data_IF_087452837855
#
_entry.id   IF_087452837855
#
_cell.length_a   1.000
_cell.length_b   1.000
_cell.length_c   1.000
_cell.angle_alpha   90.00
_cell.angle_beta   90.00
_cell.angle_gamma   90.00
#
_symmetry.space_group_name_H-M   'P 1'
#
loop_
_entity.id
_entity.type
_entity.pdbx_description
1 polymer ?
#
# COMPACT_ATOMS: atom_id res chain seq x y z
N UNK A 1 -29.33 25.49 -20.14
CA UNK A 1 -29.77 25.43 -18.49
C UNK A 1 -28.29 25.43 -17.68
N UNK A 2 -28.19 26.79 -17.44
CA UNK A 2 -26.70 27.29 -16.69
C UNK A 2 -26.55 26.62 -15.55
N UNK A 3 -27.33 26.39 -14.48
CA UNK A 3 -27.34 25.54 -12.95
C UNK A 3 -26.13 24.42 -13.16
N UNK A 4 -27.19 23.40 -14.22
CA UNK A 4 -26.23 21.67 -15.09
C UNK A 4 -25.30 22.04 -15.53
N UNK A 5 -24.97 23.31 -16.45
CA UNK A 5 -24.11 23.23 -16.98
C UNK A 5 -22.28 23.70 -16.15
N UNK A 6 -22.85 24.59 -14.86
CA UNK A 6 -22.00 24.69 -13.80
C UNK A 6 -21.92 23.45 -12.93
N UNK A 7 -22.67 22.82 -12.26
CA UNK A 7 -22.70 21.41 -11.54
C UNK A 7 -21.85 20.24 -12.63
N UNK A 8 -21.53 20.50 -13.89
CA UNK A 8 -21.44 19.56 -14.85
C UNK A 8 -19.48 20.39 -14.35
N UNK A 9 -19.10 21.36 -15.10
CA UNK A 9 -17.72 21.82 -14.39
C UNK A 9 -16.97 21.49 -13.07
N UNK A 10 -17.87 22.16 -11.95
CA UNK A 10 -17.30 22.07 -10.80
C UNK A 10 -16.94 20.23 -10.81
N UNK A 11 -17.60 19.28 -11.36
CA UNK A 11 -18.10 17.72 -10.54
C UNK A 11 -16.44 17.36 -11.96
N UNK A 12 -15.85 17.96 -12.81
CA UNK A 12 -14.64 17.66 -13.75
C UNK A 12 -13.68 18.44 -12.82
N UNK A 13 -13.50 19.30 -12.96
CA UNK A 13 -12.54 20.29 -12.03
C UNK A 13 -12.22 19.65 -10.79
N UNK A 14 -13.62 19.32 -9.82
CA UNK A 14 -13.56 18.41 -8.32
C UNK A 14 -12.36 16.72 -8.85
N UNK A 15 -12.28 16.07 -9.86
CA UNK A 15 -12.13 14.90 -10.37
C UNK A 15 -10.42 15.32 -10.78
N UNK A 16 -10.22 16.41 -12.16
CA UNK A 16 -8.99 17.29 -12.11
C UNK A 16 -8.57 17.42 -11.00
N UNK A 17 -8.54 17.86 -10.41
CA UNK A 17 -7.83 18.46 -9.15
C UNK A 17 -7.84 17.24 -8.29
N UNK A 18 -8.33 16.46 -7.59
CA UNK A 18 -7.97 14.94 -6.89
C UNK A 18 -7.61 13.89 -7.82
N UNK A 19 -7.39 13.92 -8.54
CA UNK A 19 -7.06 12.36 -9.36
C UNK A 19 -5.56 13.01 -9.95
N UNK A 20 -4.46 12.35 -9.79
CA UNK A 20 -2.94 12.78 -9.91
C UNK A 20 -3.01 12.60 -11.96
N UNK A 21 -1.92 13.46 -12.45
CA UNK A 21 -1.80 13.28 -13.55
C UNK A 21 -1.45 11.56 -14.22
N UNK A 22 -0.85 10.71 -13.09
CA UNK A 22 -0.89 9.13 -13.04
C UNK A 22 -1.97 8.11 -12.65
N UNK A 23 -3.03 9.13 -13.07
CA UNK A 23 -4.24 8.35 -11.97
C UNK A 23 -4.21 7.77 -10.66
N UNK A 24 -3.78 8.07 -9.84
CA UNK A 24 -3.72 7.97 -8.42
C UNK A 24 -4.47 8.56 -7.82
N UNK A 25 -4.77 8.56 -6.15
CA UNK A 25 -5.15 9.17 -5.87
C UNK A 25 -4.40 9.14 -4.24
N UNK A 26 -3.92 10.49 -3.33
CA UNK A 26 -2.85 10.97 -2.49
C UNK A 26 -3.56 10.48 -1.29
N UNK A 27 -4.75 9.95 -0.73
CA UNK A 27 -5.68 9.43 0.38
C UNK A 27 -5.68 8.11 0.30
N UNK A 28 -5.20 7.51 -0.47
CA UNK A 28 -5.56 6.42 -0.81
C UNK A 28 -6.97 6.08 -0.96
N UNK A 29 -7.15 4.44 -1.45
CA UNK A 29 -8.56 3.90 -2.38
C UNK A 29 -9.74 4.47 -1.47
N UNK A 30 -9.98 4.21 0.01
CA UNK A 30 -10.98 4.78 0.68
C UNK A 30 -11.83 6.20 0.42
N UNK A 31 -10.72 7.05 0.10
CA UNK A 31 -11.17 8.09 -0.40
C UNK A 31 -11.28 8.80 -1.87
N UNK A 32 -10.71 7.95 -2.66
CA UNK A 32 -11.46 7.96 -4.32
C UNK A 32 -12.53 7.39 -4.38
N UNK A 33 -13.38 6.56 -3.49
CA UNK A 33 -14.21 6.12 -3.67
C UNK A 33 -15.72 6.75 -3.75
N UNK A 34 -16.17 7.63 -3.00
CA UNK A 34 -16.97 8.72 -2.72
C UNK A 34 -16.99 9.88 -3.35
N UNK A 35 -15.80 10.02 -3.82
CA UNK A 35 -15.10 11.36 -4.43
C UNK A 35 -15.74 10.93 -6.17
N UNK A 36 -15.43 9.81 -6.82
CA UNK A 36 -15.66 8.80 -7.87
C UNK A 36 -17.47 8.78 -7.88
N UNK A 37 -18.12 8.71 -7.30
CA UNK A 37 -19.54 8.34 -6.56
C UNK A 37 -20.15 9.26 -6.53
N UNK A 38 -20.16 10.99 -6.09
CA UNK A 38 -20.83 11.82 -6.22
C UNK A 38 -20.28 12.86 -7.48
N UNK A 39 -19.42 12.66 -8.14
CA UNK A 39 -19.57 13.19 -9.32
C UNK A 39 -19.97 12.85 -10.48
N UNK A 40 -20.30 10.82 -10.49
CA UNK A 40 -20.82 10.35 -11.53
C UNK A 40 -22.13 10.85 -11.20
N UNK A 41 -23.05 11.00 -10.27
CA UNK A 41 -24.56 11.77 -10.40
C UNK A 41 -24.65 12.96 -10.88
N UNK A 42 -23.56 13.68 -10.77
CA UNK A 42 -23.65 15.28 -11.51
C UNK A 42 -23.47 14.93 -13.09
N UNK A 43 -22.45 13.95 -13.31
CA UNK A 43 -21.87 13.67 -14.80
C UNK A 43 -23.39 12.93 -15.13
N UNK A 44 -24.16 12.00 -14.70
CA UNK A 44 -25.20 11.17 -15.15
C UNK A 44 -26.52 11.96 -15.42
N UNK A 45 -26.91 13.12 -14.51
CA UNK A 45 -28.23 14.23 -15.20
C UNK A 45 -27.62 14.76 -16.06
N UNK A 46 -26.49 15.44 -16.08
CA UNK A 46 -25.76 16.21 -16.95
C UNK A 46 -26.21 15.86 -18.47
N UNK A 47 -25.66 14.20 -18.89
CA UNK A 47 -26.19 13.62 -19.56
C UNK A 47 -27.66 13.06 -20.07
N UNK A 48 -28.46 12.49 -19.09
CA UNK A 48 -29.63 12.61 -19.52
C UNK A 48 -30.38 14.04 -19.70
N UNK A 49 -29.41 14.85 -19.10
CA UNK A 49 -30.36 16.88 -19.40
C UNK A 49 -30.00 17.06 -21.11
N UNK A 50 -28.77 16.32 -21.94
CA UNK A 50 -28.79 16.77 -22.99
C UNK A 50 -28.55 15.26 -24.26
N UNK A 51 -29.17 14.70 -23.52
CA UNK A 51 -29.11 13.34 -24.48
C UNK A 51 -28.24 12.39 -24.98
N UNK A 52 -26.77 12.83 -23.59
CA UNK A 52 -25.59 12.36 -23.88
C UNK A 52 -25.50 11.17 -23.40
N UNK A 53 -24.44 10.07 -24.10
CA UNK A 53 -23.53 8.75 -22.83
C UNK A 53 -23.20 9.46 -21.62
N UNK A 54 -23.01 9.11 -20.34
CA UNK A 54 -22.37 9.87 -19.53
C UNK A 54 -21.06 9.26 -19.65
N UNK A 55 -20.89 8.08 -20.34
CA UNK A 55 -19.38 8.19 -21.17
C UNK A 55 -18.79 8.77 -21.76
N UNK A 56 -19.28 9.74 -22.64
CA UNK A 56 -18.68 10.62 -23.28
C UNK A 56 -18.64 12.20 -22.78
N UNK A 57 -18.52 12.24 -21.08
CA UNK A 57 -18.16 12.80 -20.42
C UNK A 57 -17.07 12.61 -19.27
N UNK A 58 -16.61 11.37 -19.41
CA UNK A 58 -15.57 10.34 -18.75
C UNK A 58 -14.51 11.42 -19.09
N UNK A 59 -14.02 12.58 -18.00
CA UNK A 59 -12.52 12.87 -17.81
C UNK A 59 -11.02 12.02 -18.09
N UNK A 60 -10.53 12.30 -18.84
CA UNK A 60 -8.84 11.96 -18.73
C UNK A 60 -8.24 11.16 -17.73
N UNK A 61 -8.37 11.72 -16.60
CA UNK A 61 -8.11 11.66 -15.00
C UNK A 61 -8.60 10.23 -14.90
N UNK A 62 -9.94 10.45 -15.22
CA UNK A 62 -10.57 8.92 -14.31
C UNK A 62 -10.18 7.96 -15.13
N UNK A 63 -9.88 7.86 -16.09
CA UNK A 63 -9.50 6.94 -17.57
C UNK A 63 -8.21 6.13 -16.78
N UNK A 64 -7.27 6.92 -16.46
CA UNK A 64 -5.54 6.29 -15.79
C UNK A 64 -5.98 5.93 -14.65
N UNK A 65 -7.12 6.19 -13.83
CA UNK A 65 -7.26 5.26 -12.41
C UNK A 65 -6.71 3.92 -12.61
N UNK A 66 -7.45 3.40 -13.99
CA UNK A 66 -6.89 2.14 -13.98
C UNK A 66 -5.85 1.52 -13.39
N UNK A 67 -4.52 2.09 -13.81
CA UNK A 67 -3.40 1.38 -13.17
C UNK A 67 -3.05 1.52 -11.35
N UNK A 68 -3.69 3.27 -11.25
CA UNK A 68 -3.91 2.99 -9.31
C UNK A 68 -4.87 1.81 -8.82
N UNK A 69 -5.63 1.19 -9.53
CA UNK A 69 -6.61 -0.25 -9.05
C UNK A 69 -5.56 -1.38 -9.28
N UNK A 70 -4.54 -1.33 -10.11
CA UNK A 70 -3.90 -2.22 -10.22
C UNK A 70 -3.12 -1.91 -9.32
N UNK A 71 -2.17 -0.99 -8.61
CA UNK A 71 -1.34 -0.80 -7.51
C UNK A 71 -2.08 -0.99 -6.64
N UNK A 72 -3.29 -0.65 -5.79
CA UNK A 72 -3.80 -1.07 -4.50
C UNK A 72 -4.77 -2.26 -4.53
N UNK A 73 -5.09 -2.87 -5.95
CA UNK A 73 -5.58 -3.80 -5.56
C UNK A 73 -4.94 -5.43 -4.35
N UNK A 74 -5.79 -5.87 -3.35
CA UNK A 74 -5.08 -6.98 -2.84
C UNK A 74 -5.23 -8.67 -3.55
N UNK A 75 -4.11 -9.04 -3.39
CA UNK A 75 -4.22 -10.58 -3.94
C UNK A 75 -4.33 -10.95 -2.73
N UNK A 76 -4.60 -10.88 -1.72
CA UNK A 76 -5.18 -11.70 -0.05
C UNK A 76 -7.01 -11.65 -0.54
N UNK A 77 -8.02 -12.66 0.61
CA UNK A 77 -9.20 -12.04 0.28
C UNK A 77 -9.78 -10.44 0.32
N UNK A 78 -8.92 -9.28 1.15
CA UNK A 78 -9.48 -8.13 1.01
C UNK A 78 -9.70 -7.37 -0.21
N UNK A 79 -10.20 -6.29 -0.42
CA UNK A 79 -10.52 -5.58 -1.89
C UNK A 79 -8.63 -5.07 -2.20
N UNK A 80 -7.94 -4.66 -1.08
CA UNK A 80 -7.54 -3.19 -1.34
C UNK A 80 -6.21 -3.17 -0.11
N UNK A 81 -5.08 -3.10 -0.69
CA UNK A 81 -4.41 -3.08 0.14
C UNK A 81 -4.86 -1.63 1.42
N UNK A 82 -5.09 -1.76 2.61
CA UNK A 82 -5.33 -0.33 3.25
C UNK A 82 -4.36 0.17 3.62
N UNK A 83 -3.96 1.04 3.08
CA UNK A 83 -3.57 2.00 2.73
C UNK A 83 -3.81 3.68 3.05
N UNK A 84 -2.71 4.63 3.40
CA UNK A 84 -3.66 6.00 4.15
C UNK A 84 -4.77 6.05 5.18
N UNK A 85 -5.61 6.38 4.96
CA UNK A 85 -6.97 6.93 5.66
C UNK A 85 -8.33 5.22 4.87
N UNK A 86 -7.49 4.64 4.60
CA UNK A 86 -8.36 2.96 3.45
C UNK A 86 -8.35 2.33 4.41
N UNK A 87 -9.75 1.63 4.90
CA UNK A 87 -9.68 -0.02 5.01
C UNK A 87 -9.70 -0.94 3.87
N UNK A 88 -9.87 -2.40 3.92
CA UNK A 88 -9.11 -2.86 3.28
C UNK A 88 -10.65 -2.97 2.02
N UNK A 89 -11.78 -3.20 2.65
CA UNK A 89 -12.73 -3.32 1.51
C UNK A 89 -13.15 -2.07 1.00
N UNK A 90 -13.33 -2.15 -0.49
CA UNK A 90 -13.77 -0.96 -1.55
C UNK A 90 -15.61 -1.09 -1.48
N UNK A 91 -16.36 0.24 -1.58
CA UNK A 91 -17.48 0.22 -1.75
C UNK A 91 -17.90 -0.36 -3.25
N UNK A 92 -18.84 -1.26 -3.03
CA UNK A 92 -19.65 -1.78 -4.30
C UNK A 92 -20.40 -1.03 -5.34
N UNK A 93 -20.95 0.23 -4.64
CA UNK A 93 -21.79 0.80 -5.32
C UNK A 93 -20.52 1.72 -6.16
N UNK A 94 -19.31 2.33 -5.47
CA UNK A 94 -18.08 2.87 -6.45
C UNK A 94 -17.81 2.12 -7.32
N UNK A 95 -17.27 0.41 -7.47
CA UNK A 95 -16.71 -0.05 -8.32
C UNK A 95 -17.77 -0.37 -9.58
N UNK A 96 -19.26 -0.41 -9.48
CA UNK A 96 -20.41 -0.58 -10.69
C UNK A 96 -20.02 1.06 -11.16
N UNK A 97 -19.98 1.75 -10.28
CA UNK A 97 -20.03 3.76 -11.39
C UNK A 97 -18.31 2.87 -12.09
N UNK A 98 -17.22 2.77 -11.40
CA UNK A 98 -16.14 2.56 -12.21
C UNK A 98 -15.81 1.67 -13.65
N UNK A 99 -16.92 0.83 -13.45
CA UNK A 99 -16.88 -0.39 -13.87
C UNK A 99 -17.89 0.65 -15.45
N UNK A 100 -18.39 1.12 -15.06
CA UNK A 100 -19.54 1.56 -16.27
C UNK A 100 -18.55 2.87 -17.05
N UNK A 101 -17.78 3.60 -16.14
CA UNK A 101 -17.28 4.89 -16.40
C UNK A 101 -15.48 4.88 -17.35
N UNK A 102 -15.19 3.66 -16.77
CA UNK A 102 -13.71 3.03 -16.90
C UNK A 102 -13.79 1.59 -17.31
N UNK A 103 -14.66 0.87 -18.50
CA UNK A 103 -15.03 -0.52 -18.65
C UNK A 103 -13.35 -1.16 -18.62
N UNK A 104 -13.08 -2.18 -18.59
CA UNK A 104 -11.98 -2.92 -18.79
C UNK A 104 -10.96 -2.31 -18.26
N UNK A 105 -11.25 -2.05 -17.09
CA UNK A 105 -9.49 -1.94 -16.19
C UNK A 105 -9.54 -2.67 -15.26
N UNK A 106 -8.64 -2.36 -14.22
CA UNK A 106 -7.81 -3.04 -13.08
C UNK A 106 -9.55 -2.73 -12.25
N UNK A 107 -10.02 -1.90 -12.50
CA UNK A 107 -11.43 -2.04 -10.93
C UNK A 107 -12.10 -2.80 -11.48
N UNK A 108 -12.14 -4.00 -12.48
CA UNK A 108 -12.80 -4.84 -12.85
C UNK A 108 -12.31 -6.21 -12.42
N UNK A 109 -11.23 -5.93 -11.71
CA UNK A 109 -10.11 -7.28 -10.84
C UNK A 109 -10.51 -6.95 -9.53
N UNK A 110 -10.75 -6.09 -9.26
CA UNK A 110 -11.43 -5.91 -7.17
C UNK A 110 -12.88 -6.00 -7.73
N UNK A 111 -13.94 -5.90 -8.45
CA UNK A 111 -15.47 -6.02 -8.28
C UNK A 111 -15.78 -7.26 -8.82
N UNK A 112 -14.77 -7.90 -9.47
CA UNK A 112 -14.81 -9.44 -9.91
C UNK A 112 -14.36 -10.56 -8.41
N UNK A 113 -13.99 -10.14 -7.49
CA UNK A 113 -13.77 -10.64 -6.56
C UNK A 113 -14.69 -10.47 -5.75
N UNK A 114 -14.78 -9.20 -5.47
CA UNK A 114 -16.57 -8.84 -4.85
C UNK A 114 -17.81 -9.52 -5.10
N UNK A 115 -17.93 -10.09 -6.35
CA UNK A 115 -18.79 -10.54 -6.77
C UNK A 115 -18.96 -12.05 -6.53
N UNK A 116 -17.18 -12.42 -6.78
CA UNK A 116 -17.11 -13.58 -6.31
C UNK A 116 -17.36 -14.24 -4.89
N UNK A 117 -16.96 -13.16 -3.89
CA UNK A 117 -17.50 -13.15 -2.14
C UNK A 117 -18.70 -13.17 -2.15
N UNK A 118 -19.68 -12.65 -3.05
CA UNK A 118 -21.29 -12.33 -3.09
C UNK A 118 -21.99 -13.63 -3.63
N UNK A 119 -20.97 -14.35 -3.73
CA UNK A 119 -21.56 -15.70 -4.77
C UNK A 119 -22.21 -15.79 -6.10
N UNK A 120 -22.08 -14.72 -6.64
CA UNK A 120 -22.03 -13.91 -8.05
C UNK A 120 -21.22 -14.47 -8.87
N UNK A 121 -21.66 -14.81 -10.04
CA UNK A 121 -20.85 -15.44 -11.08
C UNK A 121 -19.24 -14.13 -11.06
N UNK A 122 -17.78 -14.56 -11.19
CA UNK A 122 -16.94 -13.35 -11.52
C UNK A 122 -17.08 -13.08 -12.90
N UNK A 123 -16.90 -11.50 -12.90
CA UNK A 123 -16.84 -11.12 -14.51
C UNK A 123 -15.09 -11.17 -15.12
N UNK A 124 -14.93 -11.13 -16.30
CA UNK A 124 -13.85 -11.23 -16.87
C UNK A 124 -12.72 -10.03 -16.66
N UNK A 125 -12.03 -10.26 -15.93
CA UNK A 125 -10.97 -9.10 -15.53
C UNK A 125 -9.68 -9.20 -16.08
N UNK A 126 -8.47 -8.41 -16.10
CA UNK A 126 -7.50 -8.18 -16.75
C UNK A 126 -6.81 -8.78 -15.39
N UNK A 127 -5.65 -9.87 -15.96
CA UNK A 127 -4.77 -10.00 -14.69
C UNK A 127 -3.87 -8.81 -14.87
N UNK A 128 -3.63 -8.60 -13.18
CA UNK A 128 -2.86 -7.30 -12.67
C UNK A 128 -0.93 -7.44 -13.73
N UNK A 129 -0.83 -6.54 -13.58
CA UNK A 129 0.74 -5.80 -14.21
C UNK A 129 1.95 -6.49 -13.69
N UNK A 130 2.56 -7.27 -13.92
CA UNK A 130 4.19 -7.94 -13.14
C UNK A 130 4.63 -6.36 -12.40
N UNK A 131 4.77 -5.48 -12.99
CA UNK A 131 5.52 -4.21 -12.90
C UNK A 131 4.69 -2.54 -13.18
N UNK A 132 4.49 -1.85 -11.65
CA UNK A 132 3.99 -0.76 -12.07
C UNK A 132 4.45 0.23 -11.37
N UNK A 133 4.65 1.94 -11.94
CA UNK A 133 4.95 2.99 -11.57
C UNK A 133 3.67 4.29 -11.41
N UNK A 134 3.44 4.41 -10.66
CA UNK A 134 2.71 5.98 -10.70
C UNK A 134 3.52 6.95 -9.90
N UNK A 135 4.57 7.68 -10.63
CA UNK A 135 5.64 8.77 -9.84
C UNK A 135 4.60 10.07 -9.43
N UNK A 136 3.90 10.48 -10.30
CA UNK A 136 3.10 11.79 -9.36
C UNK A 136 2.58 11.10 -8.15
N UNK A 137 1.79 9.85 -8.09
CA UNK A 137 0.85 9.90 -6.87
C UNK A 137 2.50 9.50 -5.89
N UNK A 138 3.32 8.70 -6.36
CA UNK A 138 4.45 8.07 -5.08
C UNK A 138 4.40 6.45 -5.42
N UNK A 139 3.85 5.91 -5.58
CA UNK A 139 3.58 4.17 -5.37
C UNK A 139 4.43 3.51 -6.85
N UNK A 140 4.71 2.31 -6.00
CA UNK A 140 5.18 1.35 -7.06
C UNK A 140 4.84 0.30 -6.60
N UNK A 141 4.54 -0.54 -7.26
CA UNK A 141 3.80 -2.16 -7.49
C UNK A 141 4.31 -2.99 -8.07
N UNK A 142 4.56 -4.49 -7.79
CA UNK A 142 4.74 -5.66 -8.62
C UNK A 142 4.01 -6.60 -8.21
N UNK A 143 3.11 -7.78 -9.27
CA UNK A 143 2.21 -8.43 -9.47
C UNK A 143 3.25 -9.70 -10.04
N UNK A 144 3.72 -10.95 -9.62
CA UNK A 144 4.59 -11.75 -9.97
C UNK A 144 4.26 -12.73 -9.51
N UNK A 145 4.65 -14.09 -10.19
CA UNK A 145 3.95 -15.39 -9.95
C UNK A 145 4.68 -16.34 -9.21
N UNK A 146 4.49 -17.20 -8.31
CA UNK A 146 5.48 -18.29 -7.67
C UNK A 146 4.51 -19.57 -7.58
N UNK A 147 4.91 -19.69 -8.90
CA UNK A 147 3.89 -21.30 -9.48
C UNK A 147 2.51 -20.60 -9.26
N UNK A 148 1.50 -21.74 -8.77
CA UNK A 148 -0.09 -20.77 -9.32
C UNK A 148 -0.61 -19.48 -8.14
N UNK A 149 0.38 -18.94 -7.24
CA UNK A 149 0.41 -18.29 -6.54
C UNK A 149 0.69 -16.99 -6.90
N UNK A 150 0.16 -16.12 -6.60
CA UNK A 150 0.13 -14.46 -7.00
C UNK A 150 1.78 -14.03 -5.21
N UNK A 151 2.61 -13.32 -6.05
CA UNK A 151 3.42 -12.63 -4.85
C UNK A 151 3.26 -10.77 -5.08
N UNK A 152 2.64 -9.89 -4.52
CA UNK A 152 2.42 -8.70 -4.71
C UNK A 152 3.39 -8.29 -3.70
N UNK A 153 4.09 -7.25 -4.09
CA UNK A 153 4.93 -6.29 -3.10
C UNK A 153 4.41 -4.71 -3.40
N UNK A 154 4.06 -3.74 -2.87
CA UNK A 154 3.58 -2.57 -2.69
C UNK A 154 4.34 -1.93 -2.27
N UNK A 155 5.12 -0.67 -2.71
CA UNK A 155 5.79 0.20 -1.91
C UNK A 155 5.46 1.61 -2.00
N UNK A 156 5.19 2.32 -0.56
CA UNK A 156 4.48 3.38 -0.36
C UNK A 156 5.60 4.64 -0.64
N UNK A 157 5.69 5.79 -1.33
CA UNK A 157 5.94 7.02 -0.99
C UNK A 157 5.11 8.18 -0.84
N UNK A 158 5.21 9.21 -1.27
CA UNK A 158 4.61 10.31 -0.83
C UNK A 158 4.48 11.37 -2.04
N UNK A 159 3.14 12.51 -2.23
CA UNK A 159 3.40 13.59 -2.78
C UNK A 159 3.46 14.82 -1.79
N UNK A 160 4.08 15.87 -1.60
CA UNK A 160 3.83 16.86 -0.83
C UNK A 160 2.98 17.41 -0.66
N UNK A 161 2.41 17.20 0.54
CA UNK A 161 1.19 18.31 1.10
C UNK A 161 -0.07 17.24 0.90
N UNK A 162 0.17 15.76 0.83
CA UNK A 162 -0.99 14.39 0.95
C UNK A 162 -1.73 14.47 2.12
N UNK A 163 -3.10 14.89 2.14
CA UNK A 163 -3.67 14.60 3.42
C UNK A 163 -4.13 13.46 3.80
N UNK A 164 -4.43 12.88 4.70
CA UNK A 164 -4.84 11.66 5.10
C UNK A 164 -4.31 10.32 4.46
N UNK A 165 -2.70 10.74 5.56
CA UNK A 165 -1.42 9.46 5.04
C UNK A 165 -1.15 9.84 6.28
N UNK A 166 -0.02 8.71 6.45
CA UNK A 166 0.87 7.92 7.73
C UNK A 166 1.71 8.81 7.31
N UNK A 167 2.56 8.19 8.68
CA UNK A 167 4.14 8.54 8.66
C UNK A 167 5.00 7.23 8.38
N UNK A 168 4.93 6.94 6.75
CA UNK A 168 4.91 5.33 6.18
C UNK A 168 5.75 5.60 5.15
N UNK A 169 6.16 6.93 5.14
CA UNK A 169 7.47 6.88 3.75
C UNK A 169 8.43 6.00 3.24
N UNK A 170 8.19 5.05 2.40
CA UNK A 170 9.33 4.06 2.47
C UNK A 170 8.62 2.92 3.39
N UNK A 171 7.31 3.02 3.47
CA UNK A 171 6.83 1.32 4.03
C UNK A 171 6.73 -0.02 2.51
N UNK A 172 6.13 -0.73 2.93
CA UNK A 172 6.14 -1.43 2.00
C UNK A 172 4.69 -2.65 2.31
N UNK A 173 4.48 -3.03 1.34
CA UNK A 173 3.38 -4.52 1.66
C UNK A 173 3.67 -5.53 0.96
N UNK A 174 3.74 -6.87 1.22
CA UNK A 174 3.76 -7.85 1.02
C UNK A 174 2.60 -8.75 1.20
N UNK A 175 1.97 -9.33 -0.25
CA UNK A 175 1.42 -10.24 -0.12
C UNK A 175 1.41 -11.92 -0.77
N UNK A 176 1.48 -12.84 0.01
CA UNK A 176 1.85 -14.05 -1.05
C UNK A 176 0.26 -15.18 -0.76
N UNK A 177 0.46 -15.98 -1.62
CA UNK A 177 -0.57 -17.19 -1.22
C UNK A 177 -1.67 -16.67 -1.18
N UNK A 178 -2.40 -15.28 -1.61
CA UNK A 178 -4.09 -15.21 -0.81
C UNK A 178 -3.57 -14.75 0.60
N UNK A 179 -2.43 -14.36 1.29
CA UNK A 179 -2.33 -13.69 2.88
C UNK A 179 -1.18 -12.87 2.44
N UNK A 180 -1.41 -11.30 3.24
CA UNK A 180 -0.33 -10.17 4.11
C UNK A 180 0.56 -10.88 4.72
N UNK A 181 1.96 -11.03 4.22
CA UNK A 181 3.09 -11.28 4.98
C UNK A 181 3.56 -10.18 5.65
N UNK A 182 3.72 -9.03 5.23
CA UNK A 182 4.26 -7.93 5.36
C UNK A 182 2.77 -7.00 4.98
N UNK A 183 2.03 -6.37 6.15
CA UNK A 183 1.05 -5.76 5.99
C UNK A 183 0.66 -4.42 6.26
N UNK A 184 -0.09 -3.76 5.48
CA UNK A 184 -0.13 -2.43 6.33
C UNK A 184 -1.97 -2.31 6.71
N UNK A 185 -1.85 -1.72 8.28
CA UNK A 185 -3.14 -1.59 8.37
C UNK A 185 -4.27 -0.76 7.82
N UNK A 186 -3.78 0.10 7.45
CA UNK A 186 -4.29 1.44 6.69
C UNK A 186 -5.59 2.03 8.07
N UNK A 187 -6.51 2.54 8.17
CA UNK A 187 -7.06 3.32 9.25
C UNK A 187 -8.64 2.56 9.81
N UNK A 188 -8.97 2.11 10.99
CA UNK A 188 -9.70 1.44 11.99
C UNK A 188 -11.12 3.03 11.70
N UNK A 189 -11.76 2.42 12.17
CA UNK A 189 -13.34 3.57 12.60
C UNK A 189 -12.73 4.68 13.32
N UNK A 190 -12.52 5.94 12.73
CA UNK A 190 -12.46 7.31 13.98
C UNK A 190 -13.35 7.19 14.84
N UNK A 191 -13.85 6.95 15.40
CA UNK A 191 -14.75 6.70 16.62
C UNK A 191 -14.11 5.99 17.82
N UNK A 192 -12.79 4.86 17.04
CA UNK A 192 -12.00 4.41 17.74
C UNK A 192 -10.83 4.95 17.63
N UNK A 193 -10.68 5.59 19.21
CA UNK A 193 -8.84 6.50 19.54
C UNK A 193 -7.69 5.53 19.08
N UNK A 194 -7.48 4.22 19.10
CA UNK A 194 -6.73 3.36 17.98
C UNK A 194 -6.20 4.21 16.35
N UNK A 195 -7.46 4.94 16.22
CA UNK A 195 -7.06 4.67 14.52
C UNK A 195 -5.53 5.82 14.64
N UNK A 196 -5.83 6.71 15.27
CA UNK A 196 -4.77 7.48 15.55
C UNK A 196 -3.15 6.92 15.28
N UNK A 197 -3.11 6.07 16.48
CA UNK A 197 -2.31 4.90 16.51
C UNK A 197 -1.75 4.01 15.44
N UNK A 198 -2.25 3.73 14.43
CA UNK A 198 -2.26 3.11 13.53
C UNK A 198 -1.22 3.91 12.22
N UNK A 199 -1.69 5.41 12.44
CA UNK A 199 -0.77 6.83 11.34
C UNK A 199 0.62 6.53 11.89
N UNK A 200 1.26 5.70 13.02
CA UNK A 200 2.45 6.18 13.54
C UNK A 200 3.37 5.14 12.79
N UNK A 201 4.98 5.48 12.24
CA UNK A 201 6.08 4.61 12.04
C UNK A 201 6.19 3.74 12.26
N UNK A 202 6.00 3.38 13.49
CA UNK A 202 6.29 2.19 14.31
C UNK A 202 4.72 1.23 14.50
N UNK A 203 3.90 1.38 13.35
CA UNK A 203 2.55 0.22 13.25
C UNK A 203 2.77 0.13 11.53
N UNK A 204 4.35 0.64 10.84
CA UNK A 204 3.96 0.40 9.54
C UNK A 204 5.23 -0.28 9.25
N UNK A 205 5.64 -1.19 7.91
CA UNK A 205 6.93 -1.62 7.59
C UNK A 205 8.42 -0.94 7.83
N UNK A 206 8.85 -0.23 8.45
CA UNK A 206 9.54 0.92 8.80
C UNK A 206 10.49 1.03 9.43
N UNK A 207 11.89 1.55 9.31
CA UNK A 207 12.94 1.75 10.02
C UNK A 207 13.31 2.69 10.78
N UNK A 208 12.84 2.60 12.09
CA UNK A 208 12.67 3.83 12.83
C UNK A 208 13.61 4.24 14.06
N UNK A 209 14.25 5.19 14.12
CA UNK A 209 15.41 5.64 15.41
C UNK A 209 14.95 4.73 16.38
N UNK A 210 15.81 4.30 16.98
CA UNK A 210 15.39 4.30 18.44
C UNK A 210 16.64 5.05 19.55
N UNK A 211 16.59 4.68 21.14
CA UNK A 211 17.59 5.16 22.01
C UNK A 211 17.31 6.74 22.43
N UNK A 212 15.64 6.98 22.24
CA UNK A 212 15.44 8.50 22.46
C UNK A 212 14.20 8.13 23.78
N UNK A 213 14.30 9.37 24.15
CA UNK A 213 13.13 9.91 25.37
C UNK A 213 11.58 10.12 24.51
N UNK A 214 11.71 10.24 23.36
CA UNK A 214 10.54 10.79 23.04
C UNK A 214 9.99 9.54 21.63
N UNK A 215 8.67 9.43 20.73
CA UNK A 215 8.62 9.13 19.77
C UNK A 215 9.09 9.27 18.59
N UNK A 216 10.23 9.01 17.97
CA UNK A 216 10.78 8.84 16.65
C UNK A 216 9.75 8.82 15.39
N UNK A 217 9.37 10.15 14.91
CA UNK A 217 8.61 10.28 13.74
C UNK A 217 8.93 11.23 12.78
N UNK A 218 8.39 11.05 11.41
CA UNK A 218 8.31 12.01 10.06
C UNK A 218 7.50 13.16 10.58
N UNK A 219 7.84 14.29 10.13
CA UNK A 219 6.91 15.79 9.74
C UNK A 219 5.65 15.10 9.24
N UNK A 220 4.09 15.57 9.13
CA UNK A 220 3.48 14.69 9.06
C UNK A 220 1.96 15.68 8.78
N UNK A 221 1.49 16.71 7.67
CA UNK A 221 1.55 16.40 6.77
C UNK A 221 3.34 16.51 6.18
N UNK A 222 3.58 16.22 5.20
CA UNK A 222 5.22 15.90 4.53
C UNK A 222 5.25 17.06 3.52
N UNK A 223 5.90 18.14 3.65
CA UNK A 223 5.88 19.17 2.90
C UNK A 223 6.92 18.59 1.52
N UNK A 224 6.93 17.58 1.19
CA UNK A 224 8.47 16.99 0.37
C UNK A 224 7.43 15.63 -0.55
N UNK A 225 8.06 15.74 -1.93
CA UNK A 225 7.47 14.76 -2.72
C UNK A 225 8.75 13.44 -2.19
N UNK A 226 8.59 11.63 -1.94
CA UNK A 226 8.94 11.23 -1.52
C UNK A 226 9.22 9.78 -2.99
N UNK A 227 9.17 9.91 -4.05
CA UNK A 227 8.39 9.02 -5.07
C UNK A 227 9.97 7.74 -5.10
N UNK A 228 9.46 6.67 -4.99
CA UNK A 228 10.23 5.52 -4.91
C UNK A 228 10.56 5.42 -6.56
N UNK A 229 11.57 5.24 -6.86
CA UNK A 229 11.96 4.62 -8.70
C UNK A 229 12.02 3.13 -8.80
N UNK A 230 12.13 2.49 -10.02
CA UNK A 230 12.44 0.98 -9.82
C UNK A 230 12.02 0.75 -11.10
N UNK A 231 11.90 -0.77 -11.53
CA UNK A 231 11.36 -1.26 -12.47
C UNK A 231 11.55 -3.09 -12.00
N UNK A 232 11.11 -3.87 -13.17
CA UNK A 232 10.57 -5.26 -12.45
C UNK A 232 10.21 -5.88 -14.25
N UNK A 233 9.76 -7.35 -14.34
CA UNK A 233 9.02 -7.83 -15.19
C UNK A 233 8.19 -8.92 -14.11
N UNK A 234 8.15 -10.49 -15.02
CA UNK A 234 7.22 -11.20 -14.34
C UNK A 234 8.11 -12.16 -13.44
N UNK A 235 9.16 -11.79 -13.66
CA UNK A 235 10.04 -12.30 -13.19
C UNK A 235 11.07 -11.46 -11.54
N UNK A 236 11.08 -9.94 -11.77
CA UNK A 236 12.28 -9.13 -11.56
C UNK A 236 11.79 -8.39 -11.14
N UNK A 237 12.10 -7.68 -9.59
CA UNK A 237 11.69 -6.39 -9.06
C UNK A 237 12.61 -6.10 -8.49
N UNK A 238 13.07 -4.64 -8.53
CA UNK A 238 13.70 -3.74 -7.96
C UNK A 238 13.61 -2.30 -7.87
N UNK A 239 13.30 -1.85 -6.53
CA UNK A 239 13.09 -0.49 -6.23
C UNK A 239 13.87 0.35 -4.92
N UNK A 240 14.37 1.54 -5.41
CA UNK A 240 14.69 2.55 -4.36
C UNK A 240 14.03 3.49 -4.01
N UNK A 241 14.16 4.30 -2.87
CA UNK A 241 13.22 5.33 -2.63
C UNK A 241 14.94 5.83 -1.19
N UNK A 242 14.81 7.34 -0.94
CA UNK A 242 14.88 7.96 -0.17
C UNK A 242 13.82 8.60 0.54
N UNK A 243 13.89 7.62 1.77
CA UNK A 243 13.23 8.22 3.01
C UNK A 243 13.54 8.72 3.74
N UNK A 244 14.66 9.60 4.01
CA UNK A 244 14.91 10.92 4.53
C UNK A 244 14.13 12.06 4.44
N UNK A 245 13.49 12.57 3.54
CA UNK A 245 12.58 13.44 4.07
C UNK A 245 11.65 13.27 4.80
N UNK A 246 11.57 14.51 5.51
CA UNK A 246 10.41 14.71 6.80
C UNK A 246 11.30 13.97 8.13
N UNK A 247 12.17 13.67 7.86
CA UNK A 247 12.93 12.80 9.48
C UNK A 247 14.01 13.66 9.85
N UNK A 248 14.56 14.94 9.48
CA UNK A 248 15.60 15.93 9.21
C UNK A 248 16.02 15.56 10.60
N UNK A 249 14.87 15.91 11.74
CA UNK A 249 15.53 16.00 13.69
C UNK A 249 16.12 14.67 13.99
N UNK A 250 15.80 13.10 13.15
CA UNK A 250 16.65 12.53 13.14
C UNK A 250 17.57 11.32 12.35
N UNK A 251 17.13 11.53 10.81
CA UNK A 251 17.64 11.30 9.76
C UNK A 251 18.96 12.31 9.31
N UNK A 252 20.13 11.93 9.27
CA UNK A 252 20.55 12.91 8.01
C UNK A 252 20.47 11.36 6.70
N UNK A 253 20.51 10.76 6.67
CA UNK A 253 20.48 10.37 5.58
C UNK A 253 19.59 8.45 5.90
N UNK A 254 18.60 8.03 4.91
CA UNK A 254 17.94 7.09 5.11
C UNK A 254 17.47 6.36 3.39
N UNK A 255 18.27 5.59 2.86
CA UNK A 255 18.33 5.28 1.37
C UNK A 255 17.35 3.53 1.70
N UNK A 256 16.51 3.06 1.04
CA UNK A 256 15.80 1.94 1.07
C UNK A 256 15.52 1.50 -0.29
N UNK A 257 16.32 -0.35 -0.20
CA UNK A 257 16.46 -0.80 -1.48
C UNK A 257 15.33 -1.62 -1.73
N UNK A 258 14.78 -2.40 -2.03
CA UNK A 258 14.46 -4.01 -2.38
C UNK A 258 14.70 -4.89 -3.73
N UNK A 259 15.23 -5.47 -3.54
CA UNK A 259 16.12 -6.31 -4.52
C UNK A 259 15.23 -7.57 -4.64
N UNK A 260 14.52 -8.09 -5.48
CA UNK A 260 14.06 -9.48 -6.10
C UNK A 260 14.41 -10.16 -7.10
N UNK A 261 15.17 -10.77 -7.25
CA UNK A 261 15.62 -11.46 -8.80
C UNK A 261 14.99 -12.73 -9.09
N UNK A 262 13.87 -13.27 -8.44
CA UNK A 262 12.63 -13.88 -8.35
C UNK A 262 12.06 -14.02 -7.55
N UNK A 263 10.42 -13.96 -7.88
CA UNK A 263 9.26 -14.14 -6.73
C UNK A 263 9.56 -14.63 -5.68
N UNK A 264 10.68 -15.74 -5.43
CA UNK A 264 10.42 -16.33 -4.06
C UNK A 264 11.46 -15.76 -3.09
N UNK A 265 12.47 -14.44 -3.76
CA UNK A 265 13.62 -14.03 -3.15
C UNK A 265 13.41 -12.65 -2.88
N UNK A 266 13.60 -11.72 -2.02
CA UNK A 266 13.28 -10.47 -1.70
C UNK A 266 14.40 -9.90 -0.55
N UNK A 267 15.42 -9.31 -1.26
CA UNK A 267 16.23 -8.25 -0.03
C UNK A 267 15.82 -7.00 0.20
N UNK A 268 15.75 -6.64 1.33
CA UNK A 268 15.64 -5.38 1.81
C UNK A 268 16.60 -4.63 2.03
N UNK A 269 17.48 -3.33 1.71
CA UNK A 269 18.66 -3.11 2.66
C UNK A 269 18.19 -1.39 2.46
N UNK A 270 18.60 -1.38 4.13
CA UNK A 270 18.28 0.27 4.25
C UNK A 270 19.82 0.40 4.57
N UNK A 271 20.23 1.67 4.33
CA UNK A 271 21.09 2.33 4.02
C UNK A 271 20.83 3.53 5.16
N UNK A 272 21.66 3.95 6.49
CA UNK A 272 21.33 5.28 7.23
C UNK A 272 22.51 5.42 8.01
N UNK A 273 22.32 6.77 8.59
CA UNK A 273 22.61 7.76 9.20
C UNK A 273 22.29 8.39 10.36
N UNK A 274 22.30 8.32 11.39
CA UNK A 274 21.48 9.27 12.72
C UNK A 274 21.70 10.41 12.63
N UNK A 275 20.61 11.37 13.14
CA UNK A 275 21.50 12.34 14.12
C UNK A 275 21.36 12.71 14.95
N UNK A 276 19.93 11.61 15.35
CA UNK A 276 20.10 11.04 16.91
C UNK A 276 19.60 9.42 17.44
N UNK A 277 19.67 8.94 18.23
CA UNK A 277 19.39 7.87 18.19
C UNK A 277 20.49 7.19 19.01
N UNK A 278 20.58 5.83 19.18
CA UNK A 278 21.75 5.32 19.54
C UNK A 278 21.67 3.72 18.38
N UNK A 279 20.47 3.41 18.13
CA UNK A 279 20.15 2.52 16.85
C UNK A 279 18.81 2.79 16.38
N UNK A 280 18.72 1.82 15.28
CA UNK A 280 17.13 1.49 14.30
C UNK A 280 16.40 0.41 14.38
N UNK A 281 15.64 0.38 15.09
CA UNK A 281 14.86 -1.11 15.02
C UNK A 281 14.13 -0.81 13.47
N UNK A 282 14.11 -1.77 12.74
CA UNK A 282 13.36 -2.21 11.77
C UNK A 282 12.17 -2.83 11.59
N UNK A 283 10.93 -2.34 11.47
CA UNK A 283 9.52 -3.31 11.91
C UNK A 283 8.80 -3.95 10.35
N UNK A 284 8.40 -5.21 10.95
CA UNK A 284 7.67 -5.74 10.18
C UNK A 284 6.16 -5.94 11.18
N UNK A 285 5.28 -5.71 10.14
CA UNK A 285 3.72 -6.03 10.75
C UNK A 285 3.23 -7.33 10.14
N UNK A 286 2.26 -8.01 11.17
CA UNK A 286 1.58 -9.65 10.26
C UNK A 286 0.64 -9.76 11.21
N UNK A 287 -0.75 -9.45 10.80
CA UNK A 287 -1.60 -10.54 11.52
C UNK A 287 -1.54 -12.53 11.60
N UNK A 288 -0.29 -12.83 10.79
CA UNK A 288 -0.33 -14.15 10.72
C UNK A 288 0.68 -14.27 11.78
N UNK A 289 0.60 -15.74 12.28
CA UNK A 289 1.81 -16.08 13.32
C UNK A 289 3.27 -16.16 12.70
N UNK A 290 3.65 -16.12 14.20
CA UNK A 290 5.04 -15.85 13.80
C UNK A 290 6.09 -16.80 14.84
N UNK A 291 7.02 -17.22 14.52
CA UNK A 291 8.13 -18.21 15.05
C UNK A 291 8.73 -17.62 14.94
N UNK A 292 10.28 -17.50 16.45
CA UNK A 292 11.49 -16.84 15.86
C UNK A 292 12.35 -18.32 16.83
N UNK A 293 13.46 -18.37 16.13
CA UNK A 293 14.40 -19.76 15.79
C UNK A 293 15.61 -19.89 15.54
N UNK A 294 16.69 -19.86 16.23
CA UNK A 294 17.96 -20.12 15.68
C UNK A 294 18.24 -18.25 14.85
N UNK A 295 17.86 -17.33 15.20
CA UNK A 295 18.27 -16.03 14.68
C UNK A 295 17.45 -16.22 13.39
N UNK A 296 16.80 -16.96 12.67
CA UNK A 296 15.53 -17.04 11.72
C UNK A 296 14.50 -16.37 12.34
N UNK A 297 13.53 -16.16 11.25
CA UNK A 297 12.16 -15.50 11.69
C UNK A 297 11.74 -16.09 10.37
N UNK A 298 10.57 -17.12 11.08
CA UNK A 298 9.15 -17.67 10.38
C UNK A 298 7.96 -17.37 10.54
N UNK A 299 7.37 -17.32 9.60
CA UNK A 299 5.77 -16.29 9.63
C UNK A 299 5.45 -17.29 8.13
N UNK A 300 4.31 -17.91 9.06
CA UNK A 300 3.08 -18.82 8.30
C UNK A 300 1.84 -18.34 8.08
N UNK A 301 2.12 -18.95 6.76
CA UNK A 301 0.18 -18.58 6.62
C UNK A 301 -0.40 -20.24 6.07
N UNK A 302 -1.23 -20.16 5.55
CA UNK A 302 -2.38 -21.26 5.52
C UNK A 302 -1.72 -22.37 4.04
N UNK A 303 -1.06 -21.29 3.16
CA UNK A 303 -0.24 -21.64 2.01
C UNK A 303 1.43 -21.37 1.56
N UNK A 304 1.77 -20.52 2.07
CA UNK A 304 2.53 -19.80 1.84
C UNK A 304 3.49 -20.04 3.30
N UNK A 305 5.08 -19.58 3.31
CA UNK A 305 5.93 -19.67 4.48
C UNK A 305 6.51 -18.41 3.90
N UNK A 306 6.82 -17.49 5.03
CA UNK A 306 7.84 -16.31 4.50
C UNK A 306 8.59 -16.48 5.63
N UNK A 307 10.05 -16.76 5.38
CA UNK A 307 11.30 -16.90 5.94
C UNK A 307 12.38 -15.29 6.15
N UNK A 308 12.12 -14.82 7.58
CA UNK A 308 13.69 -13.33 7.07
C UNK A 308 14.61 -13.81 7.39
N UNK A 309 15.57 -13.52 7.50
CA UNK A 309 16.94 -13.74 8.24
C UNK A 309 17.74 -12.26 8.14
N UNK A 310 17.85 -11.85 9.49
CA UNK A 310 17.97 -10.55 9.80
C UNK A 310 19.76 -10.58 10.19
N UNK A 311 20.82 -9.22 9.81
CA UNK A 311 22.39 -9.86 9.96
C UNK A 311 22.35 -10.49 11.48
N UNK A 312 23.71 -11.24 12.01
CA UNK A 312 24.05 -11.73 12.79
C UNK A 312 24.28 -10.51 14.00
N UNK A 313 24.43 -9.56 13.72
CA UNK A 313 25.22 -8.48 15.02
C UNK A 313 22.90 -7.67 15.17
N UNK A 314 22.27 -8.16 14.90
CA UNK A 314 20.63 -7.41 15.22
C UNK A 314 19.86 -8.51 16.16
N UNK A 315 19.26 -7.54 16.74
CA UNK A 315 18.40 -8.50 18.09
C UNK A 315 16.88 -8.51 17.54
N UNK A 316 15.89 -9.60 17.50
CA UNK A 316 14.84 -9.58 17.47
C UNK A 316 14.02 -9.79 18.51
N UNK A 317 12.97 -9.04 18.31
CA UNK A 317 11.98 -9.40 19.44
C UNK A 317 10.52 -9.16 18.62
N UNK A 318 9.09 -9.80 19.12
CA UNK A 318 8.07 -10.19 18.60
C UNK A 318 7.22 -9.15 19.48
N UNK A 319 6.47 -8.47 19.13
CA UNK A 319 5.38 -7.52 20.08
C UNK A 319 4.34 -7.51 19.65
N UNK A 320 3.41 -7.93 20.61
CA UNK A 320 1.45 -8.36 20.34
C UNK A 320 0.87 -7.27 20.13
N UNK A 321 0.20 -6.77 19.50
CA UNK A 321 -0.21 -5.64 19.95
C UNK A 321 -1.59 -5.30 18.95
N UNK A 322 -2.43 -4.23 19.92
CA UNK A 322 -3.97 -4.21 19.52
C UNK A 322 -4.22 -3.48 18.50
N UNK A 323 -5.55 -4.11 17.95
CA UNK A 323 -5.93 -3.10 17.13
C UNK A 323 -7.68 -3.06 17.41
N UNK A 324 -8.27 -2.33 16.85
CA UNK A 324 -9.53 -2.04 17.19
C UNK A 324 -10.61 -3.43 17.53
N UNK A 325 -11.67 -3.47 17.94
CA UNK A 325 -12.44 -4.25 18.33
C UNK A 325 -12.07 -5.76 18.78
N UNK A 326 -11.06 -5.01 19.29
CA UNK A 326 -10.47 -5.90 20.61
C UNK A 326 -9.22 -7.08 19.65
N UNK A 327 -9.06 -6.86 18.54
CA UNK A 327 -8.46 -7.84 17.35
C UNK A 327 -6.50 -7.19 18.17
N UNK A 328 -5.77 -8.32 17.21
CA UNK A 328 -4.20 -7.91 17.60
C UNK A 328 -3.64 -8.15 16.12
N UNK A 329 -2.15 -7.59 16.10
CA UNK A 329 -1.24 -8.36 15.05
C UNK A 329 0.38 -8.44 15.69
N UNK A 330 1.38 -8.97 15.21
CA UNK A 330 2.40 -9.15 15.28
C UNK A 330 3.11 -7.63 14.88
N UNK A 331 3.86 -7.61 15.59
CA UNK A 331 5.16 -6.49 14.84
C UNK A 331 6.70 -7.03 15.37
N UNK A 332 7.41 -7.58 14.41
CA UNK A 332 8.54 -8.17 14.78
C UNK A 332 9.54 -6.59 14.49
N UNK A 333 10.06 -6.81 15.40
CA UNK A 333 11.30 -5.17 15.54
C UNK A 333 12.71 -6.38 15.43
N UNK A 334 13.51 -5.74 14.20
CA UNK A 334 14.81 -6.31 14.31
C UNK A 334 15.21 -5.05 14.35
N UNK A 335 16.19 -5.18 15.59
CA UNK A 335 17.24 -3.85 16.00
C UNK A 335 18.79 -3.63 16.30
N UNK A 336 19.58 -2.72 15.38
CA UNK A 336 20.15 -2.65 15.35
C UNK A 336 20.96 -1.60 15.85
N UNK A 337 21.96 -2.00 16.79
CA UNK A 337 22.68 -0.91 17.79
C UNK A 337 23.85 0.10 16.77
N UNK A 338 23.69 0.63 16.11
CA UNK A 338 24.57 1.30 15.18
C UNK A 338 23.95 2.78 15.12
N UNK A 339 24.46 3.98 15.13
CA UNK A 339 24.16 5.15 14.49
C UNK A 339 24.03 5.25 13.07
N UNK A 340 24.79 4.77 12.81
CA UNK A 340 24.79 4.34 10.71
C UNK A 340 25.34 3.04 10.20
N UNK A 341 24.88 3.05 9.44
CA UNK A 341 25.29 1.38 8.52
C UNK A 341 24.84 0.76 7.83
N UNK A 342 24.38 -0.26 7.28
CA UNK A 342 23.48 -0.73 6.58
C UNK A 342 22.75 -2.12 7.05
N UNK A 343 21.51 -2.26 7.40
CA UNK A 343 20.68 -3.38 7.40
C UNK A 343 20.38 -3.61 6.25
N UNK A 344 20.46 -5.19 6.74
CA UNK A 344 19.91 -6.00 4.85
C UNK A 344 18.97 -7.02 5.56
N UNK A 345 17.82 -7.46 5.21
CA UNK A 345 17.14 -8.54 5.52
C UNK A 345 16.94 -9.43 4.29
N UNK A 346 17.18 -10.26 4.49
CA UNK A 346 16.94 -11.29 3.21
C UNK A 346 15.27 -11.84 3.57
N UNK A 347 14.84 -12.36 2.23
CA UNK A 347 13.85 -12.33 2.32
C UNK A 347 13.42 -14.04 1.52
N UNK A 348 13.08 -15.16 1.76
CA UNK A 348 12.32 -16.13 1.02
C UNK A 348 10.98 -16.88 1.11
N UNK A 349 10.21 -16.56 0.18
CA UNK A 349 8.96 -17.35 0.00
C UNK A 349 9.21 -18.76 -0.59
N UNK A 350 8.27 -19.42 0.39
CA UNK A 350 8.32 -20.97 -0.07
C UNK A 350 6.59 -21.65 0.04
N UNK A 351 5.97 -22.35 -0.58
CA UNK A 351 5.20 -23.41 -0.58
C UNK A 351 4.79 -24.14 0.53
N UNK A 352 3.68 -23.44 1.21
CA UNK A 352 3.97 -24.95 2.63
C UNK A 352 3.15 -26.01 1.92
N UNK A 353 4.27 -27.07 1.75
CA UNK A 353 3.65 -28.40 1.79
C UNK A 353 3.12 -29.62 2.69
N UNK A 354 2.96 -28.75 3.70
CA UNK A 354 2.82 -29.66 5.21
C UNK A 354 1.11 -29.92 5.22
N UNK A 355 0.34 -29.72 4.21
CA UNK A 355 -0.87 -29.89 4.04
C UNK A 355 -1.66 -31.39 3.07
N UNK A 356 -1.68 -32.33 3.33
CA UNK A 356 -2.02 -33.59 3.08
C UNK A 356 -2.69 -33.98 4.14
#
# INVERSE_FOLDING_TARGET
KPYTDLAYRDAIDNLETVIEPDGGSLEGPGYLSPTVRENYTALKYYARARGRSVSELVPDVLKRTSNYAAAVASTTADDMIPICDSGASFRGDSLSVLMELVPRSYWTTIYSKQLAREGKPPVEAPALPAFLSLPHTGYLASTRRLGDDQVKIFVMGNKAGAGHTHEDKGSFVLEYAGQAFAMDLGICDYEDPIHAVYKHAQRHNMLVPVGLSERACPQNPLPFDVTPTGRGDERTFHASIDATPGWEGYYRKWTRRWDSPSPDVLVIRDEYELARGTGVEFYWQTKLPVETAGGAIVIRGDKGVVSLSPPADCTVRVDRLDLAEGETHNRIAIRKEAAQGTLEISVTLTRDHAGR
#
